data_IF_855601423826
#
_entry.id   IF_855601423826
#
_cell.length_a   1.000
_cell.length_b   1.000
_cell.length_c   1.000
_cell.angle_alpha   90.00
_cell.angle_beta   90.00
_cell.angle_gamma   90.00
#
_symmetry.space_group_name_H-M   'P 1'
#
loop_
_entity.id
_entity.type
_entity.pdbx_description
1 polymer ?
#
# COMPACT_ATOMS: atom_id res chain seq x y z
N UNK A 1 -16.87 -16.00 -8.38
CA UNK A 1 -16.62 -15.65 -7.09
C UNK A 1 -16.40 -14.87 -6.25
N UNK A 2 -16.87 -15.05 -4.96
CA UNK A 2 -17.07 -13.93 -4.09
C UNK A 2 -16.15 -13.62 -3.39
N UNK A 3 -15.57 -12.77 -3.74
CA UNK A 3 -14.39 -11.89 -3.03
C UNK A 3 -14.15 -10.53 -2.96
N UNK A 4 -13.94 -10.67 -1.61
CA UNK A 4 -13.75 -9.02 -1.01
C UNK A 4 -12.60 -8.86 -0.16
N UNK A 5 -11.23 -10.22 -0.45
CA UNK A 5 -10.04 -9.83 -0.11
C UNK A 5 -9.48 -9.17 -0.54
N UNK A 6 -8.96 -8.15 0.32
CA UNK A 6 -7.71 -7.31 -0.35
C UNK A 6 -6.11 -8.37 0.09
N UNK A 7 -5.51 -8.04 -1.06
CA UNK A 7 -3.98 -8.60 -1.17
C UNK A 7 -2.76 -7.56 -1.73
N UNK A 8 -1.65 -8.06 -1.48
CA UNK A 8 -1.02 -7.30 -1.33
C UNK A 8 -0.20 -7.72 -2.74
N UNK A 9 0.34 -7.26 -4.11
CA UNK A 9 1.21 -7.56 -4.60
C UNK A 9 2.48 -7.49 -4.36
N UNK A 10 3.45 -8.65 -4.61
CA UNK A 10 4.84 -8.36 -4.11
C UNK A 10 5.26 -7.50 -4.64
N UNK A 11 6.17 -7.03 -3.31
CA UNK A 11 6.90 -6.06 -3.20
C UNK A 11 7.67 -5.58 -4.16
N UNK A 12 7.98 -4.34 -5.02
CA UNK A 12 9.47 -4.84 -5.59
C UNK A 12 9.72 -3.57 -4.86
N UNK A 13 11.63 -3.20 -4.96
CA UNK A 13 12.41 -2.66 -4.09
C UNK A 13 13.29 -2.41 -5.60
N UNK A 14 13.65 -1.20 -5.63
CA UNK A 14 14.59 -0.71 -6.48
C UNK A 14 15.94 -0.38 -5.80
N UNK A 15 16.79 -1.19 -5.39
CA UNK A 15 17.86 -1.33 -4.66
C UNK A 15 18.87 -0.53 -5.47
N UNK A 16 19.98 0.54 -5.14
CA UNK A 16 21.27 1.32 -5.52
C UNK A 16 22.57 1.15 -4.53
N UNK A 17 23.55 0.60 -4.85
CA UNK A 17 24.22 0.67 -3.45
C UNK A 17 25.51 1.11 -4.75
N UNK A 18 26.19 1.96 -4.09
CA UNK A 18 27.90 2.33 -4.36
C UNK A 18 28.78 2.12 -3.26
N UNK A 19 29.99 1.95 -3.45
CA UNK A 19 30.55 1.80 -2.13
C UNK A 19 32.25 2.25 -3.25
N UNK A 20 32.82 2.99 -2.15
CA UNK A 20 34.22 3.74 -2.87
C UNK A 20 35.36 3.54 -1.54
N UNK A 21 36.48 2.86 -2.21
CA UNK A 21 37.29 3.09 -1.17
C UNK A 21 38.19 4.03 -1.54
N UNK A 22 39.06 4.96 -0.80
CA UNK A 22 40.11 5.69 -1.38
C UNK A 22 41.40 5.73 -0.58
N UNK A 23 42.71 5.64 -0.87
CA UNK A 23 43.92 5.91 0.13
C UNK A 23 44.43 6.96 -0.52
N UNK A 24 44.48 8.49 0.63
CA UNK A 24 44.81 9.24 0.63
C UNK A 24 46.61 9.30 1.18
N UNK A 25 46.63 8.21 1.71
CA UNK A 25 48.03 8.11 2.24
C UNK A 25 48.31 6.63 2.35
N UNK A 26 49.44 5.94 2.69
CA UNK A 26 49.44 5.00 2.74
C UNK A 26 48.89 4.35 4.27
N UNK A 27 49.10 5.47 5.17
CA UNK A 27 48.19 5.85 6.81
C UNK A 27 46.74 6.48 6.69
N UNK A 28 46.29 6.52 5.44
CA UNK A 28 45.03 7.26 5.75
C UNK A 28 43.85 6.90 4.78
N UNK A 29 43.02 6.17 5.00
CA UNK A 29 42.30 5.40 4.46
C UNK A 29 40.42 6.08 4.65
N UNK A 30 39.88 6.22 3.51
CA UNK A 30 39.00 6.59 3.37
C UNK A 30 37.61 5.33 2.82
N UNK A 31 36.51 5.12 2.96
CA UNK A 31 35.51 4.04 3.00
C UNK A 31 34.11 5.10 2.87
N UNK A 32 33.83 5.24 1.76
CA UNK A 32 32.69 5.95 1.18
C UNK A 32 31.29 4.92 0.69
N UNK A 33 30.43 4.97 1.27
CA UNK A 33 29.13 4.39 0.90
C UNK A 33 27.51 5.06 0.67
N UNK A 34 26.99 4.86 -0.02
CA UNK A 34 25.74 4.91 -0.68
C UNK A 34 24.84 4.25 -1.09
N UNK A 35 23.92 3.94 -0.28
CA UNK A 35 22.61 3.29 -0.45
C UNK A 35 21.41 4.03 -0.94
N UNK A 36 20.43 3.41 -1.47
CA UNK A 36 19.34 3.81 -2.30
C UNK A 36 18.33 2.82 -1.88
N UNK A 37 17.38 3.26 -1.51
CA UNK A 37 16.02 1.66 -1.41
C UNK A 37 14.72 2.69 -1.92
N UNK A 38 14.29 2.43 -2.69
CA UNK A 38 12.85 2.70 -2.78
C UNK A 38 11.99 1.34 -2.66
N UNK A 39 10.97 1.22 -1.27
CA UNK A 39 10.39 -0.02 -1.42
C UNK A 39 8.51 0.32 -1.58
N UNK A 40 8.41 -0.29 -2.94
CA UNK A 40 7.22 -0.10 -3.24
C UNK A 40 5.93 -1.02 -2.80
N UNK A 41 4.79 -0.96 -2.05
CA UNK A 41 3.61 -1.89 -1.97
C UNK A 41 2.65 -1.79 -2.26
N UNK A 42 2.24 -2.13 -2.94
CA UNK A 42 0.04 -1.97 -3.49
C UNK A 42 -0.67 -2.68 -3.43
N UNK A 43 -1.79 -2.56 -2.41
CA UNK A 43 -2.88 -3.31 -2.26
C UNK A 43 -3.43 -3.03 -2.62
N UNK A 44 -4.28 -4.02 -3.39
CA UNK A 44 -5.36 -4.34 -4.48
C UNK A 44 -6.25 -5.20 -4.23
N UNK A 45 -8.02 -4.92 -4.67
CA UNK A 45 -8.97 -6.18 -4.71
C UNK A 45 -8.83 -7.24 -5.88
N UNK A 46 -9.01 -8.22 -5.20
CA UNK A 46 -9.04 -9.41 -6.76
C UNK A 46 -10.45 -8.90 -7.30
N UNK A 47 -11.38 -8.29 -6.82
CA UNK A 47 -12.79 -7.76 -7.71
C UNK A 47 -12.20 -6.90 -8.61
N UNK A 48 -11.22 -5.66 -8.24
CA UNK A 48 -10.98 -4.82 -9.40
C UNK A 48 -10.34 -5.65 -10.97
N UNK A 49 -9.89 -6.81 -11.04
CA UNK A 49 -9.89 -7.17 -12.34
C UNK A 49 -10.80 -7.95 -13.15
N UNK A 50 -12.45 -7.60 -12.45
CA UNK A 50 -13.36 -7.85 -13.03
C UNK A 50 -14.81 -6.76 -13.06
N UNK A 51 -14.01 -5.77 -12.83
CA UNK A 51 -14.65 -4.07 -12.55
C UNK A 51 -15.17 -3.58 -13.99
N UNK A 52 -14.90 -3.86 -15.12
CA UNK A 52 -15.28 -3.84 -16.38
C UNK A 52 -16.01 -4.72 -17.07
N UNK A 53 -16.20 -5.87 -16.24
CA UNK A 53 -17.77 -6.88 -16.57
C UNK A 53 -19.33 -6.46 -16.05
N UNK A 54 -19.37 -5.07 -14.85
CA UNK A 54 -19.80 -4.93 -14.07
C UNK A 54 -20.52 -3.42 -14.53
N UNK A 55 -21.68 -2.90 -14.57
CA UNK A 55 -21.73 -1.77 -14.74
C UNK A 55 -21.39 -0.68 -13.19
N UNK A 56 -21.34 0.44 -13.92
CA UNK A 56 -20.44 1.63 -13.04
C UNK A 56 -21.74 2.08 -12.57
N UNK A 57 -21.91 2.12 -10.98
CA UNK A 57 -22.81 3.30 -10.14
C UNK A 57 -22.72 4.85 -10.55
N UNK A 58 -23.48 4.94 -11.38
CA UNK A 58 -23.72 6.96 -11.54
C UNK A 58 -23.10 7.62 -9.97
N UNK A 59 -22.75 8.53 -9.72
CA UNK A 59 -22.42 9.82 -8.74
C UNK A 59 -22.14 9.08 -7.54
N UNK A 60 -20.85 7.82 -7.69
CA UNK A 60 -19.99 7.87 -6.86
C UNK A 60 -18.34 8.75 -7.05
N UNK A 61 -17.45 8.87 -6.47
CA UNK A 61 -16.75 9.29 -6.48
C UNK A 61 -15.40 9.28 -7.48
N UNK A 62 -15.52 8.07 -8.40
CA UNK A 62 -14.66 7.35 -8.91
C UNK A 62 -14.70 5.92 -9.24
N UNK A 63 -14.41 5.43 -10.21
CA UNK A 63 -14.91 3.58 -10.77
C UNK A 63 -13.39 2.85 -11.08
N UNK A 64 -12.19 3.23 -10.04
CA UNK A 64 -11.03 2.91 -10.27
C UNK A 64 -10.84 1.36 -9.55
N UNK A 65 -12.09 1.15 -8.45
CA UNK A 65 -12.23 0.08 -7.70
C UNK A 65 -13.89 -0.56 -7.91
N UNK A 66 -13.77 -1.56 -7.99
CA UNK A 66 -15.20 -2.40 -8.04
C UNK A 66 -16.03 -1.54 -6.59
N UNK A 67 -17.66 -1.18 -6.54
CA UNK A 67 -18.26 -1.15 -5.48
C UNK A 67 -18.45 -2.23 -5.12
N UNK A 68 -18.33 -1.40 -3.23
CA UNK A 68 -18.58 -2.78 -2.37
C UNK A 68 -20.46 -2.82 -2.14
N UNK A 69 -20.73 -4.01 -2.19
CA UNK A 69 -22.17 -4.40 -2.24
C UNK A 69 -22.37 -4.97 -0.60
N UNK A 70 -23.24 -4.75 0.53
CA UNK A 70 -23.13 -5.51 1.89
C UNK A 70 -24.59 -6.11 1.81
N UNK A 71 -24.75 -7.33 2.58
CA UNK A 71 -26.19 -7.47 3.05
C UNK A 71 -25.62 -7.64 4.25
N UNK A 72 -27.20 -7.58 5.37
CA UNK A 72 -27.11 -7.71 6.60
C UNK A 72 -27.11 -9.16 6.85
N UNK A 73 -27.84 -10.00 5.90
CA UNK A 73 -28.03 -11.16 6.03
C UNK A 73 -26.96 -12.42 5.09
N UNK A 74 -26.49 -12.12 4.60
CA UNK A 74 -25.62 -12.40 3.30
C UNK A 74 -24.26 -11.99 3.34
N UNK A 75 -23.57 -12.54 2.74
CA UNK A 75 -22.05 -12.09 2.41
C UNK A 75 -22.55 -10.97 1.08
N UNK A 76 -21.43 -9.86 1.46
CA UNK A 76 -21.09 -9.10 0.53
C UNK A 76 -20.52 -9.31 -0.55
N UNK A 77 -20.76 -8.37 -1.74
CA UNK A 77 -20.35 -8.40 -2.76
C UNK A 77 -19.04 -7.00 -2.94
N UNK A 78 -17.86 -7.17 -3.64
CA UNK A 78 -17.01 -6.47 -4.61
C UNK A 78 -15.65 -5.81 -3.05
N UNK A 79 -14.89 -5.05 -3.55
CA UNK A 79 -13.96 -4.65 -2.92
C UNK A 79 -13.76 -3.71 -2.97
N UNK A 80 -13.59 -2.22 -2.39
CA UNK A 80 -13.64 -0.52 -2.86
C UNK A 80 -12.39 -0.08 -2.24
N UNK A 81 -11.74 -0.44 -1.96
CA UNK A 81 -10.31 0.05 -1.22
C UNK A 81 -8.67 -0.32 -2.04
N UNK A 82 -7.95 0.17 -2.83
CA UNK A 82 -6.75 0.09 -3.16
C UNK A 82 -6.19 1.22 -2.08
N UNK A 83 -4.46 0.71 -2.20
CA UNK A 83 -3.41 1.98 -2.21
C UNK A 83 -2.34 1.67 -2.16
N UNK A 84 -1.27 2.71 -2.55
CA UNK A 84 0.23 2.18 -2.89
C UNK A 84 0.85 2.86 -1.95
N UNK A 85 2.12 2.13 -1.44
CA UNK A 85 2.57 3.26 -0.77
C UNK A 85 4.52 2.95 -0.96
N UNK A 86 5.09 3.97 -0.90
CA UNK A 86 6.37 4.71 -1.69
C UNK A 86 7.31 4.82 -0.36
N UNK A 87 8.50 3.41 0.02
CA UNK A 87 9.00 4.09 1.39
C UNK A 87 10.61 4.19 0.67
N UNK A 88 10.93 5.74 -0.23
CA UNK A 88 12.16 5.97 -0.36
C UNK A 88 13.07 6.53 0.90
N UNK A 89 14.39 5.89 0.01
CA UNK A 89 15.22 5.82 1.59
C UNK A 89 16.88 6.06 0.94
N UNK A 90 17.63 7.00 1.49
CA UNK A 90 18.81 7.36 1.22
C UNK A 90 19.62 7.17 2.62
N UNK A 91 20.54 6.36 2.47
CA UNK A 91 21.85 6.11 3.53
C UNK A 91 23.29 6.70 2.95
N UNK A 92 23.53 7.42 3.57
CA UNK A 92 25.47 8.03 3.33
C UNK A 92 25.95 7.61 4.26
N UNK A 93 26.99 6.90 4.10
CA UNK A 93 28.01 6.42 5.65
C UNK A 93 29.21 7.32 4.92
N UNK A 94 30.38 7.46 5.50
CA UNK A 94 31.11 7.92 5.41
C UNK A 94 32.63 7.67 6.51
N UNK A 95 33.46 6.84 6.51
CA UNK A 95 34.08 6.28 7.53
C UNK A 95 35.82 6.73 7.21
N UNK A 96 36.26 7.20 8.11
CA UNK A 96 38.16 7.35 8.27
C UNK A 96 39.00 6.57 8.38
N UNK A 97 39.60 5.87 8.86
CA UNK A 97 40.50 5.78 9.57
C UNK A 97 42.02 5.92 8.85
N UNK A 98 42.62 6.35 10.32
CA UNK A 98 43.83 6.77 9.99
C UNK A 98 45.30 6.58 10.89
N UNK A 99 46.21 6.14 10.81
CA UNK A 99 47.56 5.25 11.71
C UNK A 99 48.32 6.23 11.58
N UNK A 100 48.81 6.90 12.80
CA UNK A 100 49.89 7.46 12.93
C UNK A 100 50.73 7.15 13.95
N UNK A 101 52.04 6.44 13.61
CA UNK A 101 52.60 6.13 14.78
C UNK A 101 52.24 4.60 15.27
N UNK A 102 51.99 4.95 16.72
CA UNK A 102 51.31 3.90 17.67
C UNK A 102 49.67 3.67 17.67
N UNK A 103 49.10 4.63 16.86
CA UNK A 103 47.89 4.87 17.00
C UNK A 103 46.81 4.75 16.25
N UNK A 104 45.92 4.24 16.00
CA UNK A 104 44.62 4.28 14.69
C UNK A 104 43.81 5.02 15.49
N UNK A 105 43.26 6.11 14.39
CA UNK A 105 42.08 6.34 15.06
C UNK A 105 40.76 6.29 13.79
N UNK A 106 39.96 6.52 14.21
CA UNK A 106 38.66 6.24 13.64
C UNK A 106 37.54 7.13 13.62
N UNK A 107 37.18 7.58 12.53
CA UNK A 107 36.05 8.65 12.61
C UNK A 107 35.24 8.90 11.51
N UNK A 108 33.99 9.29 11.19
CA UNK A 108 33.00 9.16 9.96
C UNK A 108 31.80 9.77 10.40
N UNK A 109 30.79 10.25 9.65
CA UNK A 109 29.19 10.37 9.49
C UNK A 109 28.44 9.53 8.88
N UNK A 110 27.00 9.41 9.37
CA UNK A 110 26.13 8.61 8.63
C UNK A 110 25.57 9.99 8.56
N UNK A 111 24.40 9.45 7.26
CA UNK A 111 23.50 10.60 7.04
C UNK A 111 22.18 9.78 6.47
N UNK A 112 21.22 9.60 7.03
CA UNK A 112 20.13 8.89 6.39
C UNK A 112 18.81 9.30 6.22
N UNK A 113 17.92 9.71 5.24
CA UNK A 113 16.58 10.56 5.02
C UNK A 113 15.73 9.04 4.64
N UNK A 114 14.64 9.01 5.40
CA UNK A 114 13.79 8.36 5.31
C UNK A 114 12.50 8.97 4.65
N UNK A 115 11.73 8.42 3.32
CA UNK A 115 10.31 9.11 2.85
C UNK A 115 9.73 8.21 3.21
N UNK A 116 8.11 8.57 3.02
CA UNK A 116 7.04 7.73 3.39
C UNK A 116 6.17 8.38 2.48
N UNK A 117 5.43 8.05 1.38
CA UNK A 117 4.52 8.43 0.66
C UNK A 117 3.56 6.99 0.15
N UNK A 118 2.37 7.45 0.50
CA UNK A 118 0.96 6.75 0.77
C UNK A 118 -0.12 7.54 -0.10
N UNK A 119 -0.54 6.87 -1.10
CA UNK A 119 -1.65 7.10 -1.65
C UNK A 119 -2.81 5.76 -1.86
N UNK A 120 -4.09 6.41 -0.97
CA UNK A 120 -4.92 5.28 -0.51
C UNK A 120 -6.05 6.03 -1.36
N UNK A 121 -6.92 5.08 -2.09
CA UNK A 121 -8.32 5.81 -2.69
C UNK A 121 -9.52 4.84 -2.34
N UNK A 122 -9.87 4.66 -0.70
CA UNK A 122 -10.65 3.67 -0.26
C UNK A 122 -12.12 4.43 -0.73
N UNK A 123 -12.78 3.37 -0.88
CA UNK A 123 -14.13 4.12 -0.72
C UNK A 123 -14.79 4.82 -2.07
N UNK A 124 -14.02 4.72 -3.30
CA UNK A 124 -14.59 6.15 -3.89
C UNK A 124 -15.36 5.78 -5.06
N UNK A 125 -15.44 4.09 -5.04
CA UNK A 125 -16.81 3.39 -5.99
C UNK A 125 -17.80 3.48 -4.98
N UNK A 126 -17.76 3.68 -3.91
CA UNK A 126 -19.22 3.62 -3.16
C UNK A 126 -18.99 2.13 -2.00
N UNK A 127 -19.99 2.80 -1.19
CA UNK A 127 -20.45 1.34 -0.57
C UNK A 127 -21.59 1.30 -0.59
N UNK A 128 -22.67 0.29 -0.74
CA UNK A 128 -23.96 -0.03 -1.28
C UNK A 128 -24.63 -0.70 -0.12
N UNK A 129 -25.24 -0.42 1.27
CA UNK A 129 -26.05 -1.78 2.12
C UNK A 129 -27.31 -1.98 1.98
N UNK A 130 -27.49 -2.89 1.89
CA UNK A 130 -29.12 -3.59 1.70
C UNK A 130 -29.47 -4.61 2.87
N UNK A 131 -30.49 -3.64 3.54
CA UNK A 131 -30.62 -4.25 4.78
C UNK A 131 -32.31 -5.18 4.55
N UNK A 132 -32.74 -6.30 5.98
CA UNK A 132 -33.65 -6.79 6.01
C UNK A 132 -35.28 -5.99 6.15
N UNK A 133 -34.72 -4.72 6.26
CA UNK A 133 -35.84 -3.78 7.17
C UNK A 133 -36.53 -3.54 6.12
N UNK A 134 -35.94 -3.36 4.61
CA UNK A 134 -36.93 -2.39 3.62
C UNK A 134 -37.97 -3.47 2.86
N UNK A 135 -37.59 -4.96 3.20
CA UNK A 135 -38.72 -5.78 2.65
C UNK A 135 -39.38 -6.62 4.38
N UNK A 136 -39.09 -5.64 5.48
CA UNK A 136 -39.54 -6.82 6.89
C UNK A 136 -40.90 -6.26 7.31
N UNK A 137 -41.21 -6.71 8.22
CA UNK A 137 -42.60 -6.06 8.73
C UNK A 137 -41.98 -5.66 10.22
N UNK A 138 -42.18 -4.03 10.32
CA UNK A 138 -42.22 -3.43 11.07
C UNK A 138 -42.22 -3.97 12.76
N UNK A 139 -41.22 -4.23 13.60
CA UNK A 139 -41.25 -3.94 14.87
C UNK A 139 -41.16 -6.00 15.46
N UNK A 140 -40.63 -7.00 14.37
CA UNK A 140 -40.41 -8.62 13.95
C UNK A 140 -39.47 -8.56 12.76
N UNK A 141 -38.85 -9.64 13.38
CA UNK A 141 -37.31 -10.34 12.54
C UNK A 141 -37.80 -10.74 11.47
N UNK A 142 -38.39 -10.14 10.47
CA UNK A 142 -38.77 -10.31 9.38
C UNK A 142 -37.97 -10.06 7.69
N UNK A 143 -38.40 -10.28 6.47
CA UNK A 143 -37.43 -9.52 5.35
C UNK A 143 -36.37 -10.36 5.29
N UNK A 144 -36.04 -9.68 3.94
CA UNK A 144 -34.50 -10.53 3.11
C UNK A 144 -33.73 -9.80 2.85
N UNK A 145 -32.33 -9.26 3.18
CA UNK A 145 -31.50 -8.16 2.43
C UNK A 145 -31.26 -8.64 1.03
N UNK A 146 -31.26 -9.60 0.20
CA UNK A 146 -31.20 -9.55 -1.26
C UNK A 146 -32.62 -9.16 -2.13
N UNK A 147 -33.96 -10.03 -1.19
CA UNK A 147 -35.08 -8.85 -1.73
C UNK A 147 -34.99 -7.53 -1.80
N UNK A 148 -34.02 -6.72 -1.09
CA UNK A 148 -34.46 -5.60 -0.70
C UNK A 148 -33.36 -4.59 -1.79
N UNK A 149 -32.55 -5.59 -2.17
CA UNK A 149 -31.19 -5.01 -3.41
C UNK A 149 -32.42 -5.46 -4.82
N UNK A 150 -33.37 -6.65 -5.11
CA UNK A 150 -33.79 -6.44 -6.19
C UNK A 150 -34.97 -5.46 -6.13
N UNK A 151 -35.66 -4.95 -5.32
CA UNK A 151 -36.87 -4.00 -5.43
C UNK A 151 -35.90 -2.35 -5.35
N UNK A 152 -34.92 -1.87 -5.23
CA UNK A 152 -34.35 -0.62 -5.49
C UNK A 152 -33.83 -0.59 -6.65
N UNK A 153 -35.02 0.06 -7.40
CA UNK A 153 -35.01 0.20 -9.38
C UNK A 153 -34.98 1.82 -9.19
#
# INVERSE_FOLDING_TARGET
MIDTADFRDPNYSNIGRLNWDHTFTPTLLNNFNFGYLDLRSNQVNLSDKLKSQIPSIPGVGGTNHEPAIRFDDYDGYGGNAGGAGFRPSYIVNDLFSWVRGAHTLKFGMEYRGLGENNTGDSNNSGTFNFTRLNTGLLGITSGNAIASFLLED
#
